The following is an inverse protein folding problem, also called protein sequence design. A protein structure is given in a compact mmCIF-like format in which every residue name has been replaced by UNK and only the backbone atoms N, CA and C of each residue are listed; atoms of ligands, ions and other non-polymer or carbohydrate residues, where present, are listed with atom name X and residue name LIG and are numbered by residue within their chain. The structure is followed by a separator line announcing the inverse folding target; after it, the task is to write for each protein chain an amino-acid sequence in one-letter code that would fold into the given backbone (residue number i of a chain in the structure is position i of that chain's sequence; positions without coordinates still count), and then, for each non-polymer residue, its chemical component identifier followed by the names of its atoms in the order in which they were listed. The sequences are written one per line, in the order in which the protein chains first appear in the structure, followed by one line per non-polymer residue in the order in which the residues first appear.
data_IF_697088884188
#
_entry.id   IF_697088884188
#
_cell.length_a   1.000
_cell.length_b   1.000
_cell.length_c   1.000
_cell.angle_alpha   90.00
_cell.angle_beta   90.00
_cell.angle_gamma   90.00
#
_symmetry.space_group_name_H-M   'P 1'
#
loop_
_entity.id
_entity.type
_entity.pdbx_description
1 polymer ?
#
# COMPACT_ATOMS: atom_id res chain seq x y z
N UNK A 1 -27.11 1.94 12.94
CA UNK A 1 -26.68 1.42 13.60
C UNK A 1 -25.79 1.84 14.93
N UNK A 2 -25.68 0.69 15.63
CA UNK A 2 -25.20 0.89 17.04
C UNK A 2 -23.55 0.89 16.82
N UNK A 3 -22.97 1.77 17.00
CA UNK A 3 -21.31 1.28 16.70
C UNK A 3 -20.34 0.47 17.93
N UNK A 4 -20.47 -0.61 17.14
CA UNK A 4 -19.67 -1.34 18.06
C UNK A 4 -18.23 -0.97 18.69
N UNK A 5 -18.01 -0.25 19.56
CA UNK A 5 -16.81 0.11 19.84
C UNK A 5 -15.69 -0.69 19.89
N UNK A 6 -15.71 -2.22 19.94
CA UNK A 6 -14.72 -3.10 19.82
C UNK A 6 -13.93 -2.91 17.87
N UNK A 7 -15.03 -3.15 17.04
CA UNK A 7 -14.63 -3.11 15.73
C UNK A 7 -13.50 -1.69 15.26
N UNK A 8 -13.92 -0.64 16.11
CA UNK A 8 -13.77 0.77 16.05
C UNK A 8 -12.14 0.59 16.23
N UNK A 9 -12.06 0.12 17.65
CA UNK A 9 -10.51 -0.21 17.73
C UNK A 9 -9.98 -0.85 17.45
N UNK A 10 -10.11 -1.92 17.36
CA UNK A 10 -9.64 -2.79 15.84
C UNK A 10 -9.29 -2.05 14.88
N UNK A 11 -9.73 -2.06 14.06
CA UNK A 11 -9.25 -0.99 12.60
C UNK A 11 -8.72 0.60 12.70
N UNK A 12 -8.85 1.17 13.92
CA UNK A 12 -7.68 1.90 14.47
C UNK A 12 -6.48 1.62 14.19
N UNK A 13 -5.98 0.52 15.61
CA UNK A 13 -5.01 0.07 15.36
C UNK A 13 -4.71 -0.87 13.90
N UNK A 14 -5.13 -1.58 13.45
CA UNK A 14 -4.94 -2.05 12.28
C UNK A 14 -4.53 -0.57 11.32
N UNK A 15 -4.99 0.10 11.39
CA UNK A 15 -4.53 1.67 10.99
C UNK A 15 -3.21 1.87 10.75
N UNK A 16 -2.92 2.12 12.02
CA UNK A 16 -1.42 2.37 12.56
C UNK A 16 -0.33 1.72 12.33
N UNK A 17 -1.24 0.15 12.45
CA UNK A 17 0.01 -0.84 11.91
C UNK A 17 0.24 -0.88 10.87
N UNK A 18 -1.19 -0.78 9.38
CA UNK A 18 -0.49 -1.12 8.24
C UNK A 18 0.46 0.27 8.49
N UNK A 19 0.46 1.74 8.59
CA UNK A 19 0.99 2.89 8.41
C UNK A 19 2.17 2.35 8.76
N UNK A 20 2.87 1.58 9.45
CA UNK A 20 3.91 1.44 9.97
C UNK A 20 4.88 0.43 9.07
N UNK A 21 3.93 -0.65 8.47
CA UNK A 21 4.50 -1.82 7.89
C UNK A 21 4.58 -1.30 6.30
N UNK A 22 4.05 -0.26 6.00
CA UNK A 22 4.22 0.58 4.61
C UNK A 22 5.46 1.73 4.96
N UNK A 23 5.62 1.78 6.10
CA UNK A 23 7.14 2.56 6.19
C UNK A 23 7.85 1.82 6.06
N UNK A 24 7.80 0.76 6.82
CA UNK A 24 9.08 -0.14 6.73
C UNK A 24 8.90 -0.96 5.55
N UNK A 25 8.50 -1.41 4.80
CA UNK A 25 8.48 -1.86 3.65
C UNK A 25 9.10 -0.64 2.38
N UNK A 26 8.94 0.55 2.89
CA UNK A 26 9.61 1.70 2.18
C UNK A 26 10.77 1.90 2.37
N UNK A 27 11.49 1.72 3.79
CA UNK A 27 12.60 1.49 4.20
C UNK A 27 13.67 0.32 3.92
N UNK A 28 12.73 -0.64 3.37
CA UNK A 28 13.31 -1.74 2.62
C UNK A 28 14.24 -1.56 0.90
N UNK A 29 12.82 -0.92 0.35
CA UNK A 29 13.53 -0.29 -0.88
C UNK A 29 14.36 0.85 -1.00
N UNK A 30 14.52 1.81 -0.27
CA UNK A 30 15.04 2.90 -0.34
C UNK A 30 16.52 2.70 -0.65
N UNK A 31 17.29 1.52 0.20
CA UNK A 31 19.01 1.64 -0.21
C UNK A 31 19.10 0.93 -1.83
N UNK A 32 18.21 0.21 -2.88
CA UNK A 32 17.85 -0.19 -3.92
C UNK A 32 18.54 0.77 -4.81
N UNK A 33 19.68 0.37 -5.34
CA UNK A 33 19.99 1.24 -6.52
C UNK A 33 19.22 0.89 -7.42
N UNK A 34 19.35 1.87 -8.90
CA UNK A 34 18.20 1.60 -10.07
C UNK A 34 18.49 0.08 -10.70
N UNK A 35 17.60 -0.52 -11.10
CA UNK A 35 18.09 -1.69 -12.05
C UNK A 35 18.70 -1.39 -12.90
N UNK A 36 20.11 -1.99 -12.90
CA UNK A 36 20.83 -2.01 -14.29
C UNK A 36 20.04 -2.29 -15.78
N UNK A 37 20.84 -1.56 -16.81
CA UNK A 37 20.41 -1.99 -18.19
C UNK A 37 20.48 -3.45 -18.58
N UNK A 38 22.07 -3.71 -18.13
CA UNK A 38 22.77 -5.19 -18.92
C UNK A 38 21.95 -6.51 -18.03
N UNK A 39 22.16 -7.27 -18.80
CA UNK A 39 21.63 -8.90 -18.33
C UNK A 39 22.13 -9.21 -17.11
N UNK A 40 23.69 -9.41 -17.40
CA UNK A 40 24.45 -9.95 -16.43
C UNK A 40 24.65 -8.86 -14.52
N UNK A 41 24.69 -8.02 -15.17
CA UNK A 41 24.40 -6.79 -14.19
C UNK A 41 22.74 -7.18 -13.10
N UNK A 42 22.29 -7.18 -13.98
CA UNK A 42 20.66 -7.12 -13.67
C UNK A 42 20.38 -8.46 -12.80
N UNK A 43 21.11 -9.19 -13.17
CA UNK A 43 20.97 -10.91 -12.41
C UNK A 43 21.60 -10.77 -11.38
N UNK A 44 23.43 -10.19 -11.48
CA UNK A 44 24.09 -9.70 -10.04
C UNK A 44 22.88 -8.38 -9.23
N UNK A 45 22.56 -8.01 -9.86
CA UNK A 45 21.47 -7.09 -8.61
C UNK A 45 20.29 -7.97 -8.08
N UNK A 46 19.67 -8.22 -8.52
CA UNK A 46 18.33 -9.39 -8.38
C UNK A 46 19.12 -10.38 -7.19
N UNK A 47 20.13 -10.74 -7.39
CA UNK A 47 20.75 -11.49 -6.19
C UNK A 47 21.17 -10.83 -4.86
N UNK A 48 21.91 -10.06 -5.12
CA UNK A 48 22.49 -8.85 -4.06
C UNK A 48 21.02 -8.40 -3.22
N UNK A 49 20.05 -7.98 -4.04
CA UNK A 49 18.68 -6.78 -3.31
C UNK A 49 17.58 -8.27 -2.97
N UNK A 50 18.14 -9.07 -3.12
CA UNK A 50 17.19 -10.98 -3.38
C UNK A 50 16.73 -10.27 -1.97
N UNK A 51 16.98 -10.18 -0.56
CA UNK A 51 16.79 -10.00 0.76
C UNK A 51 15.27 -8.92 1.16
N UNK A 52 16.22 -7.73 0.63
CA UNK A 52 15.26 -6.35 0.63
C UNK A 52 14.21 -6.80 -0.39
N UNK A 53 13.81 -7.07 -1.22
CA UNK A 53 12.80 -7.21 -2.23
C UNK A 53 11.81 -8.06 -1.54
N UNK A 54 12.59 -9.40 -1.39
CA UNK A 54 11.53 -10.14 -0.16
C UNK A 54 10.85 -9.79 1.02
N UNK A 55 11.33 -9.16 1.48
CA UNK A 55 10.87 -8.45 3.02
C UNK A 55 9.88 -7.33 2.51
N UNK A 56 10.37 -6.41 1.60
CA UNK A 56 9.43 -5.64 0.64
C UNK A 56 8.09 -6.10 0.40
N UNK A 57 8.13 -7.40 -0.42
CA UNK A 57 6.91 -8.06 -0.68
C UNK A 57 6.03 -8.56 0.40
N UNK A 58 6.50 -8.97 1.53
CA UNK A 58 5.44 -9.92 2.49
C UNK A 58 5.38 -8.81 3.45
N UNK A 59 6.30 -7.19 3.48
CA UNK A 59 5.11 -6.25 4.46
C UNK A 59 4.34 -5.38 3.52
N UNK A 60 4.57 -5.74 2.36
CA UNK A 60 3.78 -4.69 1.61
C UNK A 60 2.12 -5.55 1.63
N UNK A 61 1.97 -7.22 1.36
CA UNK A 61 0.95 -7.78 1.51
C UNK A 61 0.27 -7.78 2.68
N UNK A 62 1.18 -7.87 4.16
CA UNK A 62 0.68 -7.99 5.30
C UNK A 62 0.13 -6.20 5.46
N UNK A 63 0.64 -5.47 5.39
CA UNK A 63 0.20 -3.87 5.38
C UNK A 63 -0.92 -3.38 4.92
N UNK A 64 -1.19 -4.28 3.28
CA UNK A 64 -2.69 -3.74 2.38
C UNK A 64 -3.55 -4.99 3.32
N UNK A 65 -3.63 -6.02 4.03
CA UNK A 65 -4.46 -6.73 4.92
C UNK A 65 -5.10 -6.03 5.79
N UNK A 66 -4.24 -5.27 6.14
CA UNK A 66 -4.55 -4.86 7.94
C UNK A 66 -5.26 -3.58 7.07
N UNK A 67 -5.26 -2.84 5.68
CA UNK A 67 -6.64 -1.79 5.65
C UNK A 67 -8.06 -1.95 5.28
N UNK A 68 -8.09 -3.54 5.18
CA UNK A 68 -9.49 -3.80 5.80
C UNK A 68 -10.61 -3.16 6.77
N UNK A 69 -9.73 -3.76 7.76
CA UNK A 69 -10.91 -3.48 9.16
C UNK A 69 -10.09 -2.12 9.21
N UNK A 70 -8.98 -1.15 8.99
CA UNK A 70 -8.92 0.29 8.48
C UNK A 70 -10.54 0.65 8.03
N UNK A 71 -10.40 0.43 6.54
CA UNK A 71 -11.63 1.43 6.06
C UNK A 71 -12.88 0.68 6.60
N UNK A 72 -13.27 -0.40 7.00
CA UNK A 72 -14.68 -0.55 8.03
C UNK A 72 -14.50 0.32 8.94
N UNK A 73 -13.55 0.46 9.66
CA UNK A 73 -13.87 1.37 10.59
C UNK A 73 -13.98 2.97 10.56
N UNK A 74 -13.03 3.49 9.61
CA UNK A 74 -12.71 4.78 8.89
C UNK A 74 -14.63 4.82 8.10
N UNK A 75 -15.37 3.82 7.76
CA UNK A 75 -16.22 4.16 6.95
C UNK A 75 -17.36 4.24 8.30
N UNK A 76 -17.58 4.05 8.56
CA UNK A 76 -18.47 3.60 9.71
C UNK A 76 -18.42 4.99 11.26
N UNK A 77 -17.50 5.39 10.82
CA UNK A 77 -16.66 7.08 11.68
C UNK A 77 -17.63 7.65 11.10
N UNK A 78 -16.94 8.10 9.88
CA UNK A 78 -17.22 9.00 8.58
C UNK A 78 -18.25 9.40 7.69
N UNK A 79 -18.89 8.07 7.84
CA UNK A 79 -20.29 7.83 7.11
C UNK A 79 -21.41 8.64 7.34
N UNK A 80 -21.59 9.18 8.92
CA UNK A 80 -22.17 10.45 9.76
C UNK A 80 -22.34 11.81 9.03
N UNK A 81 -20.62 11.69 9.00
CA UNK A 81 -20.73 13.29 8.60
C UNK A 81 -20.90 13.97 7.16
N UNK A 82 -20.63 12.89 6.11
CA UNK A 82 -20.31 12.91 4.87
C UNK A 82 -20.40 12.15 4.24
N UNK A 83 -21.59 11.23 4.02
CA UNK A 83 -21.75 9.78 3.29
C UNK A 83 -20.90 9.72 1.78
N UNK A 84 -21.40 10.66 0.95
CA UNK A 84 -20.76 10.63 -0.47
C UNK A 84 -19.30 10.64 -0.33
N UNK A 85 -18.89 11.22 -0.03
CA UNK A 85 -17.27 11.64 0.31
C UNK A 85 -16.89 10.57 1.24
N UNK A 86 -17.37 10.30 2.09
CA UNK A 86 -16.87 8.80 2.83
C UNK A 86 -16.38 7.65 2.13
N UNK A 87 -17.64 7.38 1.38
CA UNK A 87 -18.04 6.43 0.04
C UNK A 87 -16.75 6.40 -0.88
N UNK A 88 -17.06 7.59 -1.43
CA UNK A 88 -15.64 7.67 -2.53
C UNK A 88 -14.66 7.29 -1.80
N UNK A 89 -13.86 8.56 -1.04
CA UNK A 89 -12.78 7.83 -0.11
C UNK A 89 -11.96 6.48 0.50
N UNK A 90 -13.18 5.85 1.04
CA UNK A 90 -13.11 4.62 1.53
C UNK A 90 -13.18 3.57 0.56
N UNK A 91 -14.65 3.95 -0.89
CA UNK A 91 -14.19 3.28 -1.76
C UNK A 91 -12.78 3.63 -2.80
N UNK A 92 -12.19 4.17 -2.62
CA UNK A 92 -10.58 4.57 -3.57
C UNK A 92 -9.40 3.84 -2.41
N UNK A 93 -9.70 3.66 -1.00
CA UNK A 93 -8.67 3.00 0.06
C UNK A 93 -9.43 1.23 -0.72
N UNK A 94 -10.35 0.63 -0.87
CA UNK A 94 -10.72 -0.37 -1.02
C UNK A 94 -10.20 -1.12 -2.57
N UNK A 95 -10.05 -0.30 -3.48
CA UNK A 95 -9.57 -0.27 -4.94
C UNK A 95 -8.01 -0.55 -4.78
N UNK A 96 -7.31 -0.07 -3.76
CA UNK A 96 -6.20 -0.40 -3.64
C UNK A 96 -5.36 -1.19 -3.32
N UNK A 97 -6.70 -2.35 -2.48
CA UNK A 97 -6.03 -3.34 -2.22
C UNK A 97 -6.29 -4.46 -3.21
N UNK A 98 -6.86 -4.85 -3.75
CA UNK A 98 -6.71 -5.57 -4.99
C UNK A 98 -5.18 -4.94 -6.15
N UNK A 99 -5.11 -3.88 -6.22
CA UNK A 99 -3.90 -3.19 -6.89
C UNK A 99 -2.82 -3.88 -6.31
N UNK A 100 -2.35 -3.37 -4.68
CA UNK A 100 -1.24 -4.05 -3.81
C UNK A 100 -1.13 -5.11 -3.94
N UNK A 101 -2.21 -6.45 -3.67
CA UNK A 101 -2.25 -7.59 -3.99
C UNK A 101 -1.51 -8.27 -5.20
N UNK A 102 -2.19 -7.45 -6.38
CA UNK A 102 -1.49 -8.01 -7.78
C UNK A 102 -0.16 -7.36 -7.69
N UNK A 103 0.65 -6.42 -7.15
CA UNK A 103 1.84 -6.35 -7.19
C UNK A 103 2.72 -6.96 -6.34
N UNK A 104 2.23 -7.54 -5.02
CA UNK A 104 2.78 -9.01 -4.41
C UNK A 104 3.18 -9.54 -4.82
N UNK A 105 1.82 -10.35 -6.07
CA UNK A 105 2.31 -11.14 -7.07
C UNK A 105 3.70 -10.80 -7.68
N UNK A 106 3.40 -9.70 -8.92
CA UNK A 106 4.48 -9.15 -9.23
C UNK A 106 5.75 -9.33 -9.24
N UNK A 107 6.37 -8.47 -7.39
CA UNK A 107 7.38 -8.25 -6.96
C UNK A 107 8.15 -9.77 -6.40
N UNK A 108 6.66 -10.73 -5.95
CA UNK A 108 7.02 -11.88 -5.72
C UNK A 108 7.71 -12.72 -6.72
N UNK A 109 7.65 -12.15 -7.57
CA UNK A 109 8.21 -13.21 -9.57
C UNK A 109 9.46 -12.91 -9.19
N UNK A 110 10.17 -11.96 -8.83
CA UNK A 110 11.53 -11.31 -8.61
C UNK A 110 12.28 -11.95 -7.22
N UNK A 111 11.50 -13.07 -6.54
CA UNK A 111 12.28 -13.17 -5.45
C UNK A 111 11.85 -15.00 -5.45
N UNK A 112 10.33 -15.06 -5.10
CA UNK A 112 9.91 -16.95 -5.47
C UNK A 112 10.43 -17.58 -6.27
N UNK A 113 10.70 -18.59 -6.07
CA UNK A 113 10.95 -20.10 -7.68
C UNK A 113 9.69 -20.17 -7.26
N UNK A 114 9.18 -20.52 -8.47
CA UNK A 114 7.93 -20.58 -8.71
C UNK A 114 7.91 -21.91 -9.68
N UNK A 115 8.01 -22.92 -9.51
CA UNK A 115 8.35 -24.43 -10.30
C UNK A 115 9.83 -24.54 -10.33
N UNK A 116 10.28 -23.60 -10.17
CA UNK A 116 11.88 -23.52 -10.63
C UNK A 116 12.50 -23.25 -11.90
N UNK A 117 10.80 -22.07 -12.60
CA UNK A 117 11.17 -21.67 -13.45
C UNK A 117 12.05 -20.22 -13.64
N UNK A 118 13.06 -20.28 -13.94
CA UNK A 118 13.62 -19.07 -14.11
C UNK A 118 13.17 -18.50 -15.08
N UNK A 119 13.07 -16.96 -15.40
CA UNK A 119 12.49 -15.90 -16.22
C UNK A 119 13.77 -15.39 -16.61
N UNK A 120 14.03 -15.05 -18.48
CA UNK A 120 14.75 -14.59 -19.01
C UNK A 120 15.04 -13.13 -18.62
N UNK A 121 16.00 -12.77 -18.65
CA UNK A 121 16.08 -11.01 -18.35
C UNK A 121 15.43 -9.95 -18.82
N UNK A 122 15.26 -10.16 -20.20
CA UNK A 122 13.96 -9.30 -20.68
C UNK A 122 12.47 -9.46 -20.08
N UNK A 123 11.91 -10.31 -19.74
CA UNK A 123 11.09 -10.77 -18.44
C UNK A 123 10.78 -10.32 -17.07
N UNK A 124 12.10 -10.52 -16.75
CA UNK A 124 12.53 -9.79 -15.11
C UNK A 124 12.82 -8.04 -15.66
N UNK A 125 13.07 -7.18 -16.62
CA UNK A 125 12.84 -6.00 -16.89
C UNK A 125 11.50 -5.58 -16.74
N UNK A 126 10.02 -6.13 -18.28
CA UNK A 126 9.27 -6.18 -18.12
C UNK A 126 8.55 -6.10 -16.15
N UNK A 127 8.72 -7.27 -15.62
CA UNK A 127 8.67 -7.40 -14.33
C UNK A 127 8.55 -6.21 -13.71
N UNK A 128 9.86 -5.72 -13.78
CA UNK A 128 10.28 -4.65 -12.50
C UNK A 128 9.49 -3.09 -13.19
N UNK A 129 9.33 -3.03 -14.61
CA UNK A 129 8.84 -1.90 -15.46
C UNK A 129 7.27 -1.54 -14.86
N UNK A 130 6.43 -3.14 -14.95
CA UNK A 130 5.16 -3.23 -14.21
C UNK A 130 5.56 -2.82 -12.72
N UNK A 131 5.70 -3.39 -11.86
CA UNK A 131 5.97 -3.16 -10.32
C UNK A 131 6.13 -2.06 -10.28
N UNK A 132 6.89 -0.90 -10.71
CA UNK A 132 7.25 0.76 -10.38
C UNK A 132 6.00 1.20 -10.98
N UNK A 133 5.53 1.14 -11.66
CA UNK A 133 4.28 1.74 -12.74
C UNK A 133 3.24 1.27 -11.53
N UNK A 134 2.87 0.18 -11.21
CA UNK A 134 1.70 -0.19 -10.79
C UNK A 134 1.59 0.06 -9.40
N UNK A 135 2.93 0.80 -8.40
CA UNK A 135 3.04 1.31 -7.28
C UNK A 135 2.69 2.59 -7.54
N UNK A 136 3.32 3.25 -8.68
CA UNK A 136 3.18 4.80 -8.80
C UNK A 136 1.25 4.78 -9.22
N UNK A 137 1.02 4.08 -9.71
CA UNK A 137 -0.68 3.82 -9.65
C UNK A 137 -1.44 4.02 -8.44
N UNK A 138 -0.94 3.18 -7.44
CA UNK A 138 -1.32 2.70 -6.11
C UNK A 138 -1.38 4.01 -5.41
N UNK A 139 -0.13 4.57 -5.35
CA UNK A 139 0.07 5.79 -4.38
C UNK A 139 -0.44 6.89 -5.35
N UNK A 140 -0.61 7.03 -6.20
CA UNK A 140 -1.89 8.11 -6.93
C UNK A 140 -3.38 7.96 -6.22
N UNK A 141 -3.95 6.58 -6.20
CA UNK A 141 -4.95 6.18 -5.74
C UNK A 141 -5.39 6.39 -3.99
N UNK A 142 -3.76 6.14 -3.58
CA UNK A 142 -3.92 6.46 -2.03
C UNK A 142 -3.93 8.19 -1.79
N UNK A 143 -3.18 8.80 -2.23
CA UNK A 143 -3.07 10.27 -2.12
C UNK A 143 -4.10 10.71 -2.64
N UNK A 144 -5.11 10.24 -3.34
CA UNK A 144 -6.30 10.74 -3.73
C UNK A 144 -7.37 10.85 -2.91
N UNK A 145 -7.38 9.37 -2.45
CA UNK A 145 -8.20 8.36 -0.89
C UNK A 145 -7.99 9.87 -0.12
N UNK A 146 -6.70 9.90 0.27
CA UNK A 146 -6.74 10.56 1.41
C UNK A 146 -6.82 11.80 1.30
N UNK A 147 -6.71 13.17 0.28
CA UNK A 147 -7.02 14.01 -0.01
C UNK A 147 -8.76 14.21 0.39
N UNK A 148 -9.47 13.28 -0.51
CA UNK A 148 -11.15 12.86 -0.05
C UNK A 148 -11.30 13.04 1.32
N UNK A 149 -10.90 11.84 2.13
CA UNK A 149 -11.08 11.85 3.33
C UNK A 149 -10.63 12.74 4.67
N UNK A 150 -9.49 13.57 4.06
CA UNK A 150 -9.02 15.19 4.82
C UNK A 150 -10.14 16.16 4.98
N UNK A 151 -11.22 16.11 3.70
CA UNK A 151 -12.33 16.98 3.46
C UNK A 151 -13.15 16.59 4.62
N UNK A 152 -13.26 15.23 4.78
CA UNK A 152 -14.43 14.68 5.42
C UNK A 152 -14.40 15.13 7.37
N UNK A 153 -12.61 14.23 7.57
CA UNK A 153 -12.31 13.89 8.74
C UNK A 153 -11.84 15.42 9.28
N UNK A 154 -11.45 16.62 8.78
CA UNK A 154 -11.70 17.96 9.74
C UNK A 154 -13.16 18.26 9.71
N UNK A 155 -14.09 17.26 9.48
CA UNK A 155 -15.74 18.14 10.13
C UNK A 155 -16.03 16.74 10.58
N UNK A 156 -15.09 15.83 11.74
CA UNK A 156 -15.79 14.62 12.27
C UNK A 156 -14.82 14.92 13.58
N UNK A 157 -15.61 13.60 14.19
CA UNK A 157 -14.96 13.65 15.33
C UNK A 157 -13.41 13.85 15.88
N UNK A 158 -12.38 13.01 14.71
CA UNK A 158 -10.97 12.45 14.42
C UNK A 158 -10.49 14.16 14.65
N UNK A 159 -11.12 15.02 14.33
CA UNK A 159 -10.33 16.61 14.46
C UNK A 159 -9.61 16.65 13.35
N UNK A 160 -9.38 18.27 13.50
CA UNK A 160 -8.38 18.73 12.37
C UNK A 160 -6.88 18.25 12.36
N UNK A 161 -6.16 17.87 13.35
CA UNK A 161 -4.95 16.93 13.70
C UNK A 161 -4.35 15.97 12.50
N UNK A 162 -5.58 14.71 12.60
CA UNK A 162 -5.70 14.02 11.85
C UNK A 162 -5.75 14.38 10.48
N UNK A 163 -6.67 14.95 10.53
CA UNK A 163 -6.80 15.24 8.81
C UNK A 163 -5.53 15.96 8.37
N UNK A 164 -4.74 17.20 8.79
CA UNK A 164 -3.97 17.10 8.11
C UNK A 164 -2.47 16.34 8.11
N UNK A 165 -2.57 15.48 9.07
CA UNK A 165 -1.94 14.24 9.22
C UNK A 165 -1.82 13.49 7.48
N UNK A 166 -2.95 13.08 7.33
CA UNK A 166 -3.94 12.29 6.73
C UNK A 166 -3.33 13.36 5.10
N UNK A 167 -3.43 14.59 5.14
CA UNK A 167 -3.37 15.53 3.81
C UNK A 167 -1.88 15.80 3.64
N UNK A 168 -0.68 15.58 4.51
CA UNK A 168 0.30 15.99 4.12
C UNK A 168 0.63 14.67 3.91
N UNK A 169 0.36 13.12 4.31
CA UNK A 169 0.60 12.28 4.24
C UNK A 169 0.00 11.73 2.33
N UNK A 170 -1.03 12.13 1.52
CA UNK A 170 -1.22 11.82 0.73
C UNK A 170 -0.64 13.31 -0.63
N UNK A 171 0.29 14.02 -0.33
CA UNK A 171 0.85 14.58 -0.83
C UNK A 171 2.53 14.28 -1.40
#
# INVERSE_FOLDING_TARGET
MKQNIGVIRFGGIALILSGILFLVQYLFLLPLPSPPLTDAELMAWLREWRFNLSMADELLFFATLLLIPSIVALYRILVKVEPVKTLLGSGLLAVVIPVHLFLVIILGRLVYPVYDLELPPDIYKLVLSIYYGGMHSAALILGAAAIVLYFVIRKSVLGKPVAYLGFVAGI
#
